data_IF_137692819211
#
_entry.id   IF_137692819211
#
_cell.length_a   1.000
_cell.length_b   1.000
_cell.length_c   1.000
_cell.angle_alpha   90.00
_cell.angle_beta   90.00
_cell.angle_gamma   90.00
#
_symmetry.space_group_name_H-M   'P 1'
#
loop_
_entity.id
_entity.type
_entity.pdbx_description
1 polymer ?
#
# COMPACT_ATOMS: atom_id res chain seq x y z
N UNK A 1 -24.14 -13.17 21.84
CA UNK A 1 -24.79 -13.23 21.07
C UNK A 1 -24.40 -13.51 20.07
N UNK A 2 -24.95 -14.24 18.91
CA UNK A 2 -25.07 -14.88 17.69
C UNK A 2 -24.47 -13.45 16.77
N UNK A 3 -23.23 -13.41 15.87
CA UNK A 3 -22.83 -12.52 15.03
C UNK A 3 -22.43 -13.89 13.39
N UNK A 4 -23.28 -13.30 12.60
CA UNK A 4 -23.55 -13.93 11.34
C UNK A 4 -22.79 -13.56 10.48
N UNK A 5 -21.80 -14.49 9.55
CA UNK A 5 -21.25 -14.29 8.68
C UNK A 5 -21.47 -14.35 7.32
N UNK A 6 -21.32 -13.70 6.66
CA UNK A 6 -21.63 -13.93 5.06
C UNK A 6 -20.65 -13.93 4.34
N UNK A 7 -20.26 -14.49 3.36
CA UNK A 7 -19.07 -14.45 2.33
C UNK A 7 -19.51 -13.95 0.80
N UNK A 8 -19.05 -13.36 0.41
CA UNK A 8 -18.87 -13.07 -1.40
C UNK A 8 -17.33 -12.98 -2.14
N UNK A 9 -17.03 -13.76 -2.90
CA UNK A 9 -16.01 -13.87 -3.70
C UNK A 9 -16.54 -12.56 -4.51
N UNK A 10 -15.19 -11.88 -5.30
CA UNK A 10 -15.18 -11.18 -6.40
C UNK A 10 -14.47 -11.31 -7.17
N UNK A 11 -14.49 -10.57 -8.31
CA UNK A 11 -13.60 -10.44 -9.60
C UNK A 11 -13.61 -9.16 -10.17
N UNK A 12 -12.62 -7.86 -10.18
CA UNK A 12 -12.64 -6.43 -10.60
C UNK A 12 -11.55 -7.01 -11.91
N UNK A 13 -11.76 -6.01 -12.98
CA UNK A 13 -10.98 -6.08 -13.62
C UNK A 13 -10.11 -4.83 -13.68
N UNK A 14 -9.16 -4.93 -13.98
CA UNK A 14 -8.47 -3.81 -14.71
C UNK A 14 -8.58 -2.78 -15.77
N UNK A 15 -8.83 -1.77 -15.87
CA UNK A 15 -8.80 -0.93 -17.05
C UNK A 15 -7.95 -1.19 -17.94
N UNK A 16 -6.76 -1.43 -17.30
CA UNK A 16 -5.81 -1.63 -18.29
C UNK A 16 -4.43 -2.95 -17.40
N UNK A 17 -3.93 -3.71 -18.17
CA UNK A 17 -3.27 -4.87 -17.24
C UNK A 17 -2.34 -4.17 -16.56
N UNK A 18 -2.29 -4.52 -15.10
CA UNK A 18 -1.27 -3.59 -14.66
C UNK A 18 0.28 -4.69 -14.76
N UNK A 19 1.44 -3.85 -15.15
CA UNK A 19 2.35 -4.62 -15.43
C UNK A 19 3.75 -4.61 -14.12
N UNK A 20 3.75 -6.04 -13.74
CA UNK A 20 3.96 -6.35 -12.37
C UNK A 20 5.27 -7.34 -12.80
N UNK A 21 6.03 -7.57 -11.78
CA UNK A 21 7.36 -8.57 -12.13
C UNK A 21 7.11 -10.06 -12.01
N UNK A 22 5.64 -10.30 -11.49
CA UNK A 22 4.97 -11.81 -11.74
C UNK A 22 4.55 -11.43 -13.46
N UNK A 23 4.24 -10.83 -14.57
CA UNK A 23 3.70 -10.76 -15.18
C UNK A 23 2.57 -9.80 -15.63
N UNK A 24 1.47 -9.94 -16.54
CA UNK A 24 0.38 -8.45 -16.63
C UNK A 24 -0.85 -8.90 -15.43
N UNK A 25 -1.04 -8.00 -14.73
CA UNK A 25 -1.91 -8.48 -13.90
C UNK A 25 -3.55 -8.00 -14.03
N UNK A 26 -4.33 -8.88 -14.60
CA UNK A 26 -5.65 -8.20 -15.29
C UNK A 26 -7.13 -8.52 -14.19
N UNK A 27 -6.81 -8.97 -13.18
CA UNK A 27 -7.95 -8.98 -12.66
C UNK A 27 -7.53 -8.87 -11.20
N UNK A 28 -8.07 -8.15 -10.06
CA UNK A 28 -7.99 -8.42 -8.73
C UNK A 28 -9.15 -9.14 -8.25
N UNK A 29 -8.99 -10.26 -7.72
CA UNK A 29 -9.82 -11.23 -6.72
C UNK A 29 -9.70 -11.07 -5.29
N UNK A 30 -10.94 -10.81 -4.76
CA UNK A 30 -11.01 -11.23 -3.41
C UNK A 30 -11.91 -11.50 -3.03
N UNK A 31 -12.47 -11.36 -1.63
CA UNK A 31 -13.62 -11.88 -0.67
C UNK A 31 -14.34 -10.81 -0.47
N UNK A 32 -15.23 -10.42 0.04
CA UNK A 32 -16.10 -9.50 0.50
C UNK A 32 -16.72 -10.28 2.43
N UNK A 33 -16.90 -9.42 2.79
CA UNK A 33 -17.02 -10.33 4.34
C UNK A 33 -18.38 -8.96 4.59
N UNK A 34 -19.67 -9.65 5.55
CA UNK A 34 -20.44 -8.95 6.20
C UNK A 34 -20.18 -9.56 7.40
N UNK A 35 -20.76 -9.08 8.59
CA UNK A 35 -20.69 -9.68 9.84
C UNK A 35 -22.38 -8.87 10.07
N UNK A 36 -23.15 -9.73 10.83
CA UNK A 36 -24.43 -9.26 11.05
C UNK A 36 -24.99 -9.19 12.27
N UNK A 37 -25.32 -8.65 13.75
CA UNK A 37 -25.48 -9.25 14.44
C UNK A 37 -27.01 -9.09 14.89
N UNK A 38 -27.25 -10.15 16.56
CA UNK A 38 -28.92 -10.16 16.16
C UNK A 38 -29.88 -8.60 16.93
N UNK A 39 -28.89 -7.21 16.70
CA UNK A 39 -29.86 -5.85 16.89
C UNK A 39 -29.57 -5.83 15.50
N UNK A 40 -29.27 -6.18 13.98
CA UNK A 40 -29.36 -5.70 12.93
C UNK A 40 -28.02 -5.06 12.17
N UNK A 41 -27.44 -4.80 13.40
CA UNK A 41 -26.03 -4.24 13.02
C UNK A 41 -24.91 -4.75 12.17
N UNK A 42 -24.56 -4.21 10.92
CA UNK A 42 -23.62 -4.79 10.10
C UNK A 42 -22.29 -4.48 9.78
N UNK A 43 -21.40 -4.85 9.84
CA UNK A 43 -19.42 -4.11 9.86
C UNK A 43 -19.67 -5.34 8.58
N UNK A 44 -18.45 -4.67 7.40
CA UNK A 44 -17.79 -4.77 6.41
C UNK A 44 -16.59 -4.89 6.18
N UNK A 45 -16.07 -5.72 5.96
CA UNK A 45 -14.56 -6.24 5.64
C UNK A 45 -14.31 -7.21 4.41
N UNK A 46 -12.49 -7.03 3.91
CA UNK A 46 -12.08 -7.28 2.44
C UNK A 46 -10.98 -8.10 2.47
N UNK A 47 -11.13 -9.18 2.34
CA UNK A 47 -9.91 -10.39 2.07
C UNK A 47 -9.73 -9.54 0.91
N UNK A 48 -8.51 -9.16 0.69
CA UNK A 48 -7.81 -8.69 -0.79
C UNK A 48 -6.20 -8.87 -0.96
N UNK A 49 -6.07 -10.71 -1.26
CA UNK A 49 -4.78 -10.73 -1.16
C UNK A 49 -4.00 -10.66 -2.30
N UNK A 50 -2.54 -10.39 -1.94
CA UNK A 50 -1.47 -10.79 -3.19
C UNK A 50 -0.86 -11.35 -2.58
N UNK A 51 -0.83 -13.08 -3.72
CA UNK A 51 0.25 -14.27 -2.94
C UNK A 51 1.24 -13.94 -3.32
N UNK A 52 1.76 -13.16 -4.78
CA UNK A 52 3.15 -12.87 -5.00
C UNK A 52 4.02 -11.96 -3.95
N UNK A 53 3.17 -10.97 -3.30
CA UNK A 53 3.65 -10.25 -1.93
C UNK A 53 3.52 -10.88 -1.05
N UNK A 54 3.24 -12.17 -0.72
CA UNK A 54 3.56 -12.51 0.64
C UNK A 54 2.39 -13.44 1.64
N UNK A 55 0.74 -12.93 1.28
CA UNK A 55 -0.35 -12.82 1.73
C UNK A 55 -0.82 -14.43 1.03
N UNK A 56 -1.71 -15.23 1.87
CA UNK A 56 -2.74 -16.27 1.30
C UNK A 56 -3.00 -15.85 -0.27
N UNK A 57 -3.94 -17.26 -0.86
CA UNK A 57 -4.85 -17.09 -1.90
C UNK A 57 -6.38 -16.54 -1.66
N UNK A 58 -7.13 -16.35 -2.21
CA UNK A 58 -8.77 -15.98 -2.34
C UNK A 58 -9.09 -17.33 -1.95
N UNK A 59 -8.27 -18.41 -3.05
CA UNK A 59 -9.58 -19.86 -1.96
C UNK A 59 -8.84 -20.39 -1.08
N UNK A 60 -7.19 -20.26 -0.55
CA UNK A 60 -7.33 -20.37 1.26
C UNK A 60 -7.88 -19.08 2.19
N UNK A 61 -8.02 -18.38 1.89
CA UNK A 61 -8.98 -17.40 2.58
C UNK A 61 -10.63 -17.97 2.66
N UNK A 62 -11.22 -18.33 1.79
CA UNK A 62 -12.45 -18.53 1.80
C UNK A 62 -12.50 -20.06 2.23
N UNK A 63 -11.51 -21.29 2.24
CA UNK A 63 -11.47 -22.18 2.66
C UNK A 63 -11.94 -22.39 4.47
N UNK A 64 -10.93 -21.12 4.94
CA UNK A 64 -10.88 -21.05 6.24
C UNK A 64 -12.11 -20.20 6.61
N UNK A 65 -12.72 -19.24 5.98
CA UNK A 65 -13.54 -18.83 6.68
C UNK A 65 -14.65 -19.56 6.44
N UNK A 66 -15.19 -20.08 5.26
CA UNK A 66 -16.45 -21.69 5.62
C UNK A 66 -16.04 -22.70 6.38
N UNK A 67 -14.79 -23.08 6.90
CA UNK A 67 -14.79 -24.05 7.62
C UNK A 67 -15.07 -23.53 9.21
N UNK A 68 -14.75 -22.05 9.28
CA UNK A 68 -15.37 -21.56 10.57
C UNK A 68 -16.55 -22.02 10.87
N UNK A 69 -17.66 -21.93 10.48
CA UNK A 69 -18.69 -21.67 9.84
C UNK A 69 -19.17 -20.44 11.69
N UNK A 70 -20.02 -21.00 11.95
CA UNK A 70 -20.73 -20.17 13.02
C UNK A 70 -19.94 -20.07 14.16
N UNK A 71 -18.67 -20.70 14.19
CA UNK A 71 -17.43 -20.66 15.29
C UNK A 71 -16.32 -19.72 14.86
N UNK A 72 -16.43 -18.83 13.90
CA UNK A 72 -15.42 -18.36 13.24
C UNK A 72 -14.47 -17.03 14.14
N UNK A 73 -15.33 -16.80 15.51
CA UNK A 73 -14.87 -15.87 16.38
C UNK A 73 -13.97 -16.64 17.95
N UNK A 74 -14.53 -17.88 17.71
CA UNK A 74 -13.12 -18.99 18.61
C UNK A 74 -12.32 -19.42 18.16
N UNK A 75 -11.66 -19.20 16.99
CA UNK A 75 -10.75 -19.63 16.71
C UNK A 75 -9.90 -18.55 16.21
N UNK A 76 -8.54 -18.17 16.61
CA UNK A 76 -7.63 -17.20 15.69
C UNK A 76 -7.44 -17.40 14.53
N UNK A 77 -7.23 -16.42 13.59
CA UNK A 77 -6.76 -16.53 12.37
C UNK A 77 -5.24 -16.78 12.05
N UNK A 78 -4.91 -17.98 11.42
CA UNK A 78 -3.49 -18.49 10.78
C UNK A 78 -2.76 -16.87 10.36
N UNK A 79 -1.48 -16.78 11.09
CA UNK A 79 -0.21 -16.01 10.48
C UNK A 79 -0.21 -15.87 8.99
N UNK A 80 -0.55 -17.05 8.52
CA UNK A 80 -0.19 -17.18 7.01
C UNK A 80 -1.41 -16.80 6.21
N UNK A 81 -2.39 -16.09 7.00
CA UNK A 81 -3.81 -15.62 6.60
C UNK A 81 -3.58 -14.11 6.43
N UNK A 82 -2.97 -13.23 6.07
CA UNK A 82 -2.97 -11.89 6.60
C UNK A 82 -3.96 -10.79 6.37
N UNK A 83 -4.17 -11.57 4.87
CA UNK A 83 -5.42 -10.58 4.48
C UNK A 83 -6.70 -10.93 4.70
N UNK A 84 -6.72 -12.45 5.16
CA UNK A 84 -8.05 -12.76 5.99
C UNK A 84 -8.27 -12.18 7.55
N UNK A 85 -6.89 -11.94 8.30
CA UNK A 85 -6.58 -11.32 9.70
C UNK A 85 -6.93 -9.81 9.51
N UNK A 86 -7.05 -9.01 8.41
CA UNK A 86 -7.68 -7.81 8.18
C UNK A 86 -9.01 -7.74 8.09
N UNK A 87 -9.40 -8.72 7.18
CA UNK A 87 -10.59 -8.64 6.54
C UNK A 87 -11.59 -8.58 7.59
N UNK A 88 -11.89 -9.95 8.67
CA UNK A 88 -12.16 -10.22 9.81
C UNK A 88 -12.04 -9.13 11.00
N UNK A 89 -10.80 -8.96 10.82
CA UNK A 89 -11.03 -7.63 12.20
C UNK A 89 -11.20 -6.34 11.77
N UNK A 90 -10.81 -5.94 10.47
CA UNK A 90 -12.06 -4.91 10.15
C UNK A 90 -13.30 -4.63 10.28
N UNK A 91 -14.40 -6.06 9.94
CA UNK A 91 -15.66 -5.99 9.65
C UNK A 91 -15.54 -6.03 11.20
N UNK A 92 -15.11 -6.57 11.97
CA UNK A 92 -15.35 -6.78 13.65
C UNK A 92 -15.36 -5.42 14.12
N UNK A 93 -14.35 -4.75 13.77
CA UNK A 93 -14.41 -2.96 14.50
C UNK A 93 -15.37 -2.45 14.02
N UNK A 94 -15.75 -2.24 12.57
CA UNK A 94 -17.02 -1.76 12.03
C UNK A 94 -18.41 -2.28 12.71
N UNK A 95 -18.27 -3.62 12.44
CA UNK A 95 -19.54 -4.17 13.15
C UNK A 95 -19.47 -3.37 15.08
N UNK A 96 -18.57 -3.03 16.05
CA UNK A 96 -18.34 -2.37 17.16
C UNK A 96 -18.44 -1.32 16.88
N UNK A 97 -18.04 -0.33 15.96
CA UNK A 97 -18.40 1.50 16.26
C UNK A 97 -19.46 1.73 16.02
N UNK A 98 -20.12 2.68 17.36
CA UNK A 98 -21.30 3.20 17.22
C UNK A 98 -21.31 3.76 15.75
N UNK A 99 -19.93 4.53 15.57
CA UNK A 99 -19.90 5.74 14.59
C UNK A 99 -19.10 5.78 13.67
N UNK A 100 -19.08 4.57 12.46
CA UNK A 100 -18.08 3.85 11.52
C UNK A 100 -18.19 4.99 10.29
N UNK A 101 -19.04 5.86 10.01
CA UNK A 101 -19.37 6.46 9.35
C UNK A 101 -18.82 8.09 8.74
N UNK A 102 -17.77 8.39 9.94
CA UNK A 102 -16.83 9.66 9.52
C UNK A 102 -15.42 9.64 9.15
N UNK A 103 -15.33 8.64 8.17
CA UNK A 103 -14.34 8.52 7.29
C UNK A 103 -14.55 9.67 5.90
N UNK A 104 -13.58 10.32 6.00
CA UNK A 104 -13.63 10.94 4.44
C UNK A 104 -12.23 10.80 3.99
N UNK A 105 -12.72 10.70 2.06
CA UNK A 105 -12.05 10.23 1.24
C UNK A 105 -10.53 11.54 1.12
N UNK A 106 -9.31 11.20 1.68
CA UNK A 106 -8.06 11.85 1.60
C UNK A 106 -7.90 13.00 0.20
N UNK A 107 -7.57 14.20 0.91
CA UNK A 107 -7.68 15.03 -0.23
C UNK A 107 -6.63 14.71 -1.24
N UNK A 108 -6.82 15.07 -2.71
CA UNK A 108 -5.64 14.95 -3.38
C UNK A 108 -4.03 15.39 -2.76
N UNK A 109 -3.77 16.83 -2.25
CA UNK A 109 -2.91 16.60 -1.76
C UNK A 109 -2.04 15.44 -0.93
N UNK A 110 -3.27 14.82 0.07
CA UNK A 110 -2.42 14.14 1.06
C UNK A 110 -2.34 12.42 -0.01
N UNK A 111 -2.73 12.52 -0.99
CA UNK A 111 -2.49 11.07 -1.91
C UNK A 111 -1.40 11.42 -2.77
N UNK A 112 -0.14 10.59 -2.91
CA UNK A 112 0.76 10.12 -3.72
C UNK A 112 0.17 10.13 -5.40
N UNK A 113 0.50 10.95 -6.31
CA UNK A 113 0.01 10.44 -7.62
C UNK A 113 0.84 9.74 -8.17
N UNK A 114 0.25 8.90 -9.23
CA UNK A 114 1.14 7.63 -9.81
C UNK A 114 1.69 7.99 -11.17
N UNK A 115 3.33 7.66 -11.40
CA UNK A 115 3.37 8.54 -13.15
C UNK A 115 3.92 7.31 -13.62
N UNK A 116 3.71 6.94 -14.57
CA UNK A 116 4.06 5.79 -15.66
C UNK A 116 5.47 5.54 -16.09
N UNK A 117 6.00 4.76 -15.76
CA UNK A 117 7.46 4.65 -16.08
C UNK A 117 7.92 5.02 -17.36
N UNK A 118 9.32 5.25 -17.16
CA UNK A 118 10.20 5.78 -18.34
C UNK A 118 9.73 7.03 -18.79
N UNK A 119 10.10 7.92 -19.98
CA UNK A 119 9.91 8.94 -20.45
C UNK A 119 8.41 9.67 -20.64
N UNK A 120 7.66 9.01 -20.60
CA UNK A 120 6.24 9.25 -20.17
C UNK A 120 5.64 10.12 -19.06
N UNK A 121 6.62 9.98 -17.26
CA UNK A 121 6.39 10.83 -16.76
C UNK A 121 6.75 11.93 -17.16
N UNK A 122 7.53 12.57 -17.85
CA UNK A 122 7.73 13.88 -18.18
C UNK A 122 6.44 14.72 -18.23
N UNK A 123 6.02 14.38 -19.32
CA UNK A 123 4.23 14.90 -19.57
C UNK A 123 3.26 14.90 -18.75
N UNK A 124 3.37 13.58 -17.62
CA UNK A 124 1.93 13.29 -16.79
C UNK A 124 2.38 14.18 -15.48
N UNK A 125 3.64 14.21 -14.92
CA UNK A 125 4.19 14.45 -13.56
C UNK A 125 3.32 16.18 -13.73
N UNK A 126 3.39 17.27 -14.54
CA UNK A 126 2.98 18.56 -14.37
C UNK A 126 1.38 18.51 -14.54
N UNK A 127 0.75 17.24 -14.93
CA UNK A 127 -0.68 17.48 -15.02
C UNK A 127 -1.21 16.69 -13.77
N UNK A 128 0.10 15.81 -13.15
CA UNK A 128 -0.82 15.64 -11.40
C UNK A 128 -0.50 16.21 -10.81
N UNK A 129 0.76 17.26 -11.00
CA UNK A 129 0.75 18.24 -9.94
C UNK A 129 -0.72 19.20 -9.89
N UNK A 130 -0.84 19.45 -11.40
CA UNK A 130 -1.93 20.66 -11.00
C UNK A 130 -3.46 19.87 -10.87
N UNK A 131 -3.43 18.75 -10.48
CA UNK A 131 -4.92 18.09 -10.61
C UNK A 131 -4.56 18.12 -8.79
N UNK A 132 -3.40 18.68 -8.00
CA UNK A 132 -3.44 18.69 -6.47
C UNK A 132 -2.47 17.61 -5.80
N UNK A 133 -1.62 16.73 -6.50
CA UNK A 133 -0.74 15.84 -6.20
C UNK A 133 0.36 16.77 -5.81
N UNK A 134 1.07 16.57 -4.21
CA UNK A 134 2.30 17.28 -4.49
C UNK A 134 3.82 16.13 -4.07
N UNK A 135 2.84 15.07 -3.91
CA UNK A 135 3.86 13.61 -3.79
C UNK A 135 3.91 13.02 -4.79
N UNK A 136 4.70 12.44 -5.76
CA UNK A 136 4.17 11.94 -7.00
C UNK A 136 5.38 10.54 -7.18
N UNK A 137 4.59 9.47 -7.50
CA UNK A 137 5.72 8.26 -7.46
C UNK A 137 5.79 7.86 -8.71
N UNK A 138 6.87 7.49 -8.88
CA UNK A 138 7.66 6.99 -10.21
C UNK A 138 8.25 5.50 -10.20
N UNK A 139 7.71 4.45 -11.37
CA UNK A 139 8.57 3.41 -11.32
C UNK A 139 9.97 3.19 -11.98
N UNK A 140 10.74 2.93 -11.76
CA UNK A 140 12.21 2.79 -12.17
C UNK A 140 13.12 1.54 -12.09
N UNK A 141 14.01 1.74 -12.82
CA UNK A 141 14.47 0.13 -12.98
C UNK A 141 14.02 -0.64 -14.03
N UNK A 142 13.16 0.05 -15.17
CA UNK A 142 12.49 -0.34 -16.39
C UNK A 142 12.99 -0.50 -17.41
N UNK A 143 14.34 0.55 -17.72
CA UNK A 143 14.68 1.19 -18.49
C UNK A 143 16.48 0.66 -18.78
N UNK A 144 16.69 1.10 -19.43
CA UNK A 144 18.68 1.88 -19.03
C UNK A 144 19.02 2.78 -18.16
N UNK A 145 19.20 2.53 -16.76
CA UNK A 145 19.68 3.51 -15.77
C UNK A 145 20.47 4.76 -16.13
N UNK A 146 21.10 4.93 -17.50
CA UNK A 146 21.48 6.11 -18.23
C UNK A 146 20.19 7.30 -18.20
N UNK A 147 19.42 6.65 -19.38
CA UNK A 147 17.78 6.79 -19.53
C UNK A 147 17.25 7.46 -18.61
N UNK A 148 17.09 6.27 -17.42
CA UNK A 148 15.89 7.04 -16.60
C UNK A 148 16.81 7.97 -15.37
N UNK A 149 18.12 8.05 -15.21
CA UNK A 149 18.36 9.29 -14.82
C UNK A 149 18.90 10.36 -15.05
N UNK A 150 18.72 10.46 -16.82
CA UNK A 150 18.22 11.62 -17.67
C UNK A 150 17.17 11.96 -17.64
N UNK A 151 16.17 11.38 -17.47
CA UNK A 151 14.86 11.55 -17.92
C UNK A 151 14.20 12.24 -15.71
N UNK A 152 15.12 11.77 -15.19
CA UNK A 152 15.11 12.25 -13.63
C UNK A 152 15.34 13.69 -13.29
N UNK A 153 16.55 13.74 -14.20
CA UNK A 153 16.91 15.33 -13.89
C UNK A 153 16.15 16.22 -14.72
N UNK A 154 15.24 15.84 -15.84
CA UNK A 154 14.41 17.02 -16.43
C UNK A 154 13.06 16.84 -15.65
N UNK A 155 12.60 16.14 -15.03
CA UNK A 155 11.51 15.83 -14.06
C UNK A 155 11.90 16.78 -12.81
N UNK A 156 13.12 16.67 -11.86
CA UNK A 156 13.00 17.65 -11.08
C UNK A 156 13.18 18.98 -11.64
N UNK A 157 13.47 19.25 -12.98
CA UNK A 157 13.71 20.46 -13.25
C UNK A 157 12.00 21.05 -13.87
N UNK A 158 11.34 20.41 -13.69
CA UNK A 158 10.36 20.57 -14.58
C UNK A 158 9.35 20.81 -13.36
N UNK A 159 8.93 20.13 -12.40
CA UNK A 159 8.31 20.20 -11.34
C UNK A 159 8.20 21.22 -10.12
N UNK A 160 7.61 21.85 -9.58
CA UNK A 160 7.63 22.86 -8.60
C UNK A 160 8.41 22.71 -7.39
N UNK A 161 8.91 23.60 -6.77
CA UNK A 161 10.05 23.11 -5.18
C UNK A 161 9.74 22.44 -4.33
N UNK A 162 8.06 22.64 -4.15
CA UNK A 162 7.35 21.90 -3.32
C UNK A 162 6.84 20.30 -3.78
N UNK A 163 7.36 20.17 -5.05
CA UNK A 163 6.86 18.88 -5.18
C UNK A 163 8.10 17.64 -4.39
N UNK A 164 7.29 16.50 -4.46
CA UNK A 164 8.26 15.47 -3.74
C UNK A 164 7.86 14.28 -4.58
N UNK A 165 9.26 13.70 -4.84
CA UNK A 165 9.28 12.24 -5.79
C UNK A 165 9.62 11.43 -4.77
N UNK A 166 8.79 10.10 -5.10
CA UNK A 166 9.18 8.82 -4.46
C UNK A 166 10.05 7.74 -5.66
N UNK A 167 10.81 6.83 -5.63
CA UNK A 167 10.94 5.79 -6.48
C UNK A 167 11.00 4.60 -6.28
N UNK A 168 10.41 3.93 -7.27
CA UNK A 168 9.89 2.53 -7.09
C UNK A 168 10.90 1.30 -7.83
N UNK A 169 11.93 0.95 -7.61
CA UNK A 169 12.39 0.11 -8.45
C UNK A 169 11.58 -1.45 -8.12
N UNK A 170 10.39 -1.44 -7.30
CA UNK A 170 10.38 -3.03 -6.87
C UNK A 170 11.36 -4.13 -6.52
N UNK A 171 12.69 -3.89 -5.51
CA UNK A 171 13.50 -4.70 -5.41
C UNK A 171 14.16 -5.20 -7.27
N UNK A 172 14.21 -4.69 -8.38
CA UNK A 172 14.57 -5.10 -9.52
C UNK A 172 16.09 -4.13 -9.94
N UNK A 173 16.20 -3.65 -8.71
CA UNK A 173 18.21 -3.02 -8.77
C UNK A 173 19.66 -4.09 -8.59
N UNK A 174 20.19 -4.09 -8.98
CA UNK A 174 21.40 -4.61 -8.54
C UNK A 174 21.81 -3.95 -7.64
N UNK A 175 22.79 -4.02 -6.47
CA UNK A 175 23.88 -2.88 -5.72
C UNK A 175 24.36 -2.05 -6.26
N UNK A 176 24.79 -2.08 -7.53
CA UNK A 176 25.50 -1.27 -8.48
C UNK A 176 25.07 -0.23 -8.82
N UNK A 177 23.74 -0.40 -9.40
CA UNK A 177 22.70 0.89 -9.67
C UNK A 177 22.30 1.19 -8.93
N UNK A 178 21.49 0.40 -7.49
CA UNK A 178 20.71 1.21 -6.25
C UNK A 178 22.17 2.27 -5.67
N UNK A 179 23.45 1.91 -5.68
CA UNK A 179 24.59 3.30 -5.51
C UNK A 179 24.46 4.18 -6.77
N UNK A 180 24.44 4.11 -8.12
CA UNK A 180 23.96 5.20 -8.68
C UNK A 180 22.85 6.27 -8.50
N UNK A 181 22.08 5.17 -8.40
CA UNK A 181 20.19 5.81 -7.91
C UNK A 181 20.75 6.55 -7.19
N UNK A 182 20.95 6.29 -5.70
CA UNK A 182 21.35 7.35 -4.29
C UNK A 182 22.35 8.22 -4.91
N UNK A 183 23.28 8.06 -5.77
CA UNK A 183 24.49 9.39 -6.27
C UNK A 183 23.80 9.78 -6.65
N UNK A 184 22.59 9.81 -7.65
CA UNK A 184 21.91 10.79 -8.22
C UNK A 184 20.48 11.31 -7.67
N UNK A 185 20.03 10.49 -6.73
CA UNK A 185 18.99 11.37 -5.93
C UNK A 185 19.33 12.09 -4.34
N UNK A 186 20.75 12.26 -3.64
CA UNK A 186 21.49 12.79 -3.44
C UNK A 186 22.43 13.96 -3.96
N UNK A 187 22.69 13.92 -5.25
CA UNK A 187 22.79 15.56 -6.15
C UNK A 187 21.33 16.22 -6.15
N UNK A 188 20.52 15.74 -6.27
CA UNK A 188 19.20 16.66 -6.73
C UNK A 188 18.75 16.98 -5.00
N UNK A 189 18.86 16.12 -4.09
CA UNK A 189 18.52 16.59 -2.86
C UNK A 189 19.13 17.70 -2.37
N UNK A 190 21.00 17.73 -2.68
CA UNK A 190 21.70 18.78 -2.40
C UNK A 190 21.50 20.77 -2.79
N UNK A 191 20.86 20.21 -4.19
CA UNK A 191 19.80 21.91 -4.89
C UNK A 191 18.72 22.13 -4.71
N UNK A 192 18.75 23.07 -3.75
CA UNK A 192 17.65 23.64 -3.37
C UNK A 192 16.82 24.35 -4.22
N UNK A 193 16.92 24.41 -5.79
CA UNK A 193 16.01 24.88 -6.54
C UNK A 193 15.85 24.08 -7.34
N UNK A 194 15.43 22.20 -7.01
CA UNK A 194 14.62 21.28 -7.45
C UNK A 194 13.78 20.92 -6.69
N UNK A 195 12.82 19.87 -7.42
CA UNK A 195 11.80 19.35 -6.39
C UNK A 195 12.74 18.62 -5.68
N UNK A 196 12.50 17.69 -4.67
CA UNK A 196 12.85 17.04 -3.41
C UNK A 196 12.74 15.47 -3.90
N UNK A 197 13.84 14.32 -3.76
CA UNK A 197 13.38 13.03 -3.62
C UNK A 197 13.40 12.55 -2.40
N UNK A 198 12.38 12.14 -2.39
CA UNK A 198 11.54 11.89 -0.91
C UNK A 198 12.42 10.06 -0.44
N UNK A 199 12.38 9.45 -1.27
CA UNK A 199 12.75 7.96 -1.19
C UNK A 199 13.32 7.19 -2.12
N UNK A 200 13.96 6.33 -1.96
CA UNK A 200 14.28 5.40 -2.79
C UNK A 200 13.66 3.95 -2.59
N UNK A 201 12.10 3.72 -3.56
CA UNK A 201 11.56 2.31 -2.52
C UNK A 201 12.33 1.29 -3.22
N UNK A 202 12.15 0.16 -2.44
CA UNK A 202 12.46 -1.50 -2.71
C UNK A 202 13.66 -1.54 -3.47
N UNK A 203 14.91 -1.14 -3.06
CA UNK A 203 16.04 -1.16 -4.31
C UNK A 203 16.67 -2.82 -4.62
N UNK A 204 16.82 -3.04 -3.79
CA UNK A 204 17.22 -4.58 -4.25
C UNK A 204 16.12 -5.57 -3.73
N UNK A 205 16.17 -6.97 -4.29
CA UNK A 205 15.34 -7.74 -3.54
C UNK A 205 15.26 -8.16 -2.05
N UNK A 206 14.01 -8.52 -1.15
CA UNK A 206 13.35 -8.70 -0.16
C UNK A 206 14.92 -9.48 0.94
N UNK A 207 14.92 -10.42 0.49
CA UNK A 207 16.24 -11.18 1.13
C UNK A 207 17.88 -10.21 1.48
N UNK A 208 18.12 -9.37 0.46
CA UNK A 208 18.87 -7.94 0.70
C UNK A 208 18.63 -7.16 1.86
N UNK A 209 18.09 -7.42 2.88
CA UNK A 209 17.67 -6.37 3.46
C UNK A 209 19.06 -6.11 4.80
N UNK A 210 20.32 -6.56 4.90
CA UNK A 210 21.79 -6.21 5.09
C UNK A 210 22.17 -5.22 4.39
N UNK A 211 22.41 -5.25 2.95
CA UNK A 211 22.72 -4.53 1.84
C UNK A 211 22.20 -2.85 1.65
N UNK A 212 20.90 -3.06 1.95
CA UNK A 212 19.45 -1.80 2.25
C UNK A 212 19.89 -1.56 3.16
N UNK A 213 20.31 -1.83 4.36
CA UNK A 213 20.35 -1.16 5.49
C UNK A 213 21.77 -0.13 5.50
N UNK A 214 22.80 -0.97 5.29
CA UNK A 214 23.87 -0.73 4.59
C UNK A 214 24.14 0.90 3.84
N UNK A 215 23.04 0.40 2.85
CA UNK A 215 23.17 1.81 1.42
C UNK A 215 22.28 2.76 1.96
N UNK A 216 21.19 2.65 3.35
CA UNK A 216 20.63 3.35 3.71
C UNK A 216 21.01 4.57 4.93
N UNK A 217 22.05 4.10 5.14
CA UNK A 217 23.61 4.44 6.44
C UNK A 217 24.34 5.18 5.81
N UNK A 218 24.66 4.92 4.39
CA UNK A 218 26.12 5.32 3.74
C UNK A 218 25.60 6.56 2.57
N UNK A 219 24.04 7.14 2.45
CA UNK A 219 23.66 8.09 1.66
C UNK A 219 22.26 8.99 2.05
N UNK A 220 22.47 10.19 1.88
CA UNK A 220 21.24 10.54 2.31
C UNK A 220 20.01 10.76 1.95
N UNK A 221 19.49 10.26 1.15
CA UNK A 221 18.31 10.28 0.26
C UNK A 221 18.01 8.58 1.33
N UNK A 222 17.03 8.72 1.86
CA UNK A 222 15.76 7.70 2.29
C UNK A 222 16.28 6.23 1.46
N UNK A 223 15.80 5.60 2.31
CA UNK A 223 15.49 3.83 1.77
C UNK A 223 14.48 3.56 2.08
N UNK A 224 12.89 3.38 1.72
CA UNK A 224 11.92 2.86 1.72
C UNK A 224 11.84 0.90 1.25
N UNK A 225 11.33 0.56 2.39
CA UNK A 225 10.69 -1.08 2.25
C UNK A 225 9.77 -1.16 1.73
N UNK A 226 9.37 -1.55 1.18
CA UNK A 226 7.99 -2.53 0.79
C UNK A 226 8.00 -4.23 0.35
N UNK A 227 8.26 -4.52 -0.73
CA UNK A 227 8.04 -6.03 -0.90
C UNK A 227 8.55 -6.51 0.29
N UNK A 228 9.69 -6.20 1.23
CA UNK A 228 10.47 -6.62 2.35
C UNK A 228 9.62 -6.63 3.65
N UNK A 229 8.38 -5.78 3.56
CA UNK A 229 7.92 -5.70 4.82
C UNK A 229 6.32 -5.93 4.23
N UNK A 230 6.13 -6.87 3.25
CA UNK A 230 4.47 -7.54 3.42
C UNK A 230 3.74 -7.37 4.58
N UNK A 231 3.68 -8.51 5.75
CA UNK A 231 3.11 -8.66 6.77
C UNK A 231 3.67 -7.71 8.18
N UNK A 232 2.86 -7.74 9.09
CA UNK A 232 3.27 -7.24 10.82
C UNK A 232 4.11 -8.11 10.80
N UNK A 233 4.49 -9.07 11.04
CA UNK A 233 5.43 -9.84 11.20
C UNK A 233 6.91 -9.41 10.31
N UNK A 234 6.65 -9.18 9.48
CA UNK A 234 7.75 -9.20 8.35
C UNK A 234 8.29 -7.69 9.17
N UNK A 235 7.50 -5.97 9.11
CA UNK A 235 8.00 -5.58 9.51
C UNK A 235 8.84 -5.43 10.40
N UNK A 236 8.41 -6.02 12.08
CA UNK A 236 8.69 -6.71 13.27
C UNK A 236 10.21 -7.11 13.64
N UNK A 237 10.96 -7.81 12.17
CA UNK A 237 11.82 -8.97 12.04
C UNK A 237 12.48 -7.74 11.83
N UNK A 238 11.87 -6.74 10.75
CA UNK A 238 13.17 -5.36 10.02
C UNK A 238 13.35 -4.89 11.05
N UNK A 239 12.69 -3.97 11.84
CA UNK A 239 12.93 -3.61 13.19
C UNK A 239 13.88 -3.68 13.78
N UNK A 240 13.58 -4.98 14.05
CA UNK A 240 14.57 -6.04 15.36
C UNK A 240 15.85 -5.76 14.63
N UNK A 241 16.06 -6.13 13.60
CA UNK A 241 17.36 -6.58 12.75
C UNK A 241 17.95 -5.00 12.72
N UNK A 242 17.48 -3.79 13.31
CA UNK A 242 17.79 -2.29 13.05
C UNK A 242 17.28 -1.71 11.99
N UNK A 243 16.64 -2.25 11.56
CA UNK A 243 16.01 -0.81 10.43
C UNK A 243 14.80 0.32 10.83
N UNK A 244 15.80 1.14 10.11
CA UNK A 244 15.25 2.66 10.87
C UNK A 244 14.40 3.76 9.40
N UNK A 245 14.88 2.89 8.07
CA UNK A 245 14.16 3.55 7.04
C UNK A 245 12.85 3.82 7.02
N UNK A 246 12.59 4.13 5.91
CA UNK A 246 10.90 3.99 5.85
C UNK A 246 10.42 2.98 5.99
N UNK A 247 9.20 2.41 5.85
CA UNK A 247 8.66 1.52 5.73
C UNK A 247 7.32 1.94 4.84
N UNK A 248 6.92 1.24 3.68
CA UNK A 248 5.62 1.26 2.66
C UNK A 248 4.71 -0.23 3.20
N UNK A 249 3.27 -0.04 3.89
CA UNK A 249 2.67 -0.55 4.48
C UNK A 249 1.38 -0.69 3.53
N UNK A 250 1.21 -1.74 3.45
CA UNK A 250 -0.14 -2.12 2.74
C UNK A 250 -1.41 -2.90 3.69
N UNK A 251 -1.80 -2.01 4.47
CA UNK A 251 -2.75 -2.83 5.69
C UNK A 251 -3.85 -3.77 4.86
N UNK A 252 -4.12 -3.74 4.01
CA UNK A 252 -5.30 -4.93 3.54
C UNK A 252 -4.19 -6.17 3.26
N UNK A 253 -3.10 -6.23 3.30
CA UNK A 253 -2.32 -7.59 3.55
C UNK A 253 -1.50 -7.88 4.52
N UNK A 254 -1.21 -6.84 5.04
CA UNK A 254 -0.25 -6.32 6.66
C UNK A 254 -0.66 -7.70 7.63
N UNK A 255 -1.58 -8.02 7.64
CA UNK A 255 -2.10 -9.12 8.83
C UNK A 255 -3.17 -8.43 10.07
N UNK A 256 -3.16 -8.43 11.24
CA UNK A 256 -3.79 -7.67 12.05
C UNK A 256 -3.99 -6.17 12.14
N UNK A 257 -5.31 -5.73 11.75
CA UNK A 257 -5.25 -4.39 12.15
C UNK A 257 -4.78 -3.91 13.52
N UNK A 258 -5.02 -4.32 14.64
CA UNK A 258 -4.60 -4.17 16.02
C UNK A 258 -3.20 -4.61 16.23
N UNK A 259 -2.59 -5.31 15.24
CA UNK A 259 -0.83 -5.51 16.18
C UNK A 259 -0.26 -4.47 14.96
N UNK A 260 -1.04 -4.30 14.11
CA UNK A 260 0.35 -3.13 13.45
C UNK A 260 -0.13 -1.83 14.15
N UNK A 261 -1.46 -1.74 14.82
CA UNK A 261 -1.30 -0.42 15.58
C UNK A 261 -0.85 -0.35 16.53
N UNK A 262 -0.26 -1.57 17.56
CA UNK A 262 0.60 -1.54 18.36
C UNK A 262 1.95 -1.56 18.35
N UNK A 263 2.51 -2.30 17.05
CA UNK A 263 3.82 -2.02 16.69
C UNK A 263 4.05 -0.41 16.19
N UNK A 264 3.25 0.13 15.27
CA UNK A 264 3.40 1.43 15.70
C UNK A 264 3.69 2.59 17.28
N UNK A 265 2.43 2.28 17.71
CA UNK A 265 2.43 3.05 19.11
C UNK A 265 3.90 2.82 20.18
N UNK A 266 4.27 1.37 19.91
CA UNK A 266 5.08 0.72 20.69
C UNK A 266 6.97 1.87 19.90
N UNK A 267 6.44 1.69 18.49
CA UNK A 267 7.98 2.07 17.60
C UNK A 267 7.97 3.37 17.03
N UNK A 268 7.00 3.44 16.75
CA UNK A 268 7.00 5.24 16.11
C UNK A 268 7.84 5.05 14.79
N UNK A 269 8.19 4.44 14.24
CA UNK A 269 8.45 4.04 13.31
C UNK A 269 7.75 5.06 11.63
N UNK A 270 9.24 5.42 10.81
CA UNK A 270 8.96 6.20 10.16
C UNK A 270 7.65 5.39 8.40
N UNK A 271 6.23 5.87 8.58
CA UNK A 271 5.55 4.63 7.80
C UNK A 271 5.09 5.62 6.56
N UNK A 272 4.62 5.05 5.46
CA UNK A 272 4.19 5.17 4.60
C UNK A 272 2.63 4.07 4.07
N UNK A 273 1.53 4.61 4.66
CA UNK A 273 0.40 3.29 3.82
C UNK A 273 -0.41 3.89 2.59
N UNK A 274 -0.03 2.39 1.71
CA UNK A 274 -0.63 2.11 0.37
C UNK A 274 -1.58 1.37 0.00
N UNK A 275 -2.11 1.26 -1.24
CA UNK A 275 -3.29 0.24 -1.34
C UNK A 275 -2.83 -1.19 -2.06
N UNK A 276 -3.13 -2.04 -1.61
CA UNK A 276 -3.37 -3.27 -2.03
C UNK A 276 -4.13 -3.32 -3.27
N UNK A 277 -4.93 -2.65 -3.95
CA UNK A 277 -5.59 -2.62 -4.43
C UNK A 277 -7.27 -2.94 -3.89
N UNK A 278 -7.57 -3.04 -3.34
CA UNK A 278 -8.85 -2.94 -2.19
C UNK A 278 -9.84 -2.46 -3.08
N UNK A 279 -10.98 -2.91 -2.51
CA UNK A 279 -12.44 -1.92 -3.06
C UNK A 279 -12.43 -0.88 -1.97
N UNK A 280 -13.84 -0.78 -2.10
CA UNK A 280 -14.16 0.79 -1.23
C UNK A 280 -13.93 0.21 0.24
N UNK A 281 -14.87 -0.96 0.64
CA UNK A 281 -15.00 -1.66 1.78
C UNK A 281 -12.98 -1.96 2.68
N UNK A 282 -12.44 -2.55 1.69
CA UNK A 282 -10.97 -2.44 2.12
C UNK A 282 -9.88 -1.34 2.52
N UNK A 283 -10.57 -0.67 1.33
CA UNK A 283 -9.93 0.93 1.77
C UNK A 283 -9.88 1.76 2.51
N UNK A 284 -11.19 1.89 2.90
CA UNK A 284 -12.06 2.47 4.28
C UNK A 284 -11.09 2.04 5.08
N UNK A 285 -11.25 0.69 5.77
CA UNK A 285 -10.79 0.06 6.74
C UNK A 285 -8.83 0.35 6.87
N UNK A 286 -8.22 0.30 5.62
CA UNK A 286 -6.81 0.61 5.45
C UNK A 286 -6.41 2.26 6.13
N UNK A 287 -7.59 3.24 5.17
CA UNK A 287 -7.10 4.55 5.32
C UNK A 287 -7.13 4.80 6.47
N UNK A 288 -8.47 4.43 7.44
CA UNK A 288 -8.96 4.69 9.18
C UNK A 288 -7.62 4.00 9.78
N UNK A 289 -6.72 2.89 9.79
CA UNK A 289 -5.65 2.70 10.08
C UNK A 289 -4.52 3.21 9.73
N UNK A 290 -4.30 4.28 8.81
CA UNK A 290 -3.50 5.10 8.22
C UNK A 290 -3.79 6.50 8.99
N UNK A 291 -5.12 6.81 9.14
CA UNK A 291 -5.06 7.85 10.19
C UNK A 291 -4.95 7.80 11.76
N UNK A 292 -4.91 6.51 11.90
CA UNK A 292 -4.30 6.58 13.64
C UNK A 292 -2.91 5.79 14.17
N UNK A 293 -2.43 5.51 12.59
CA UNK A 293 -0.39 5.13 13.01
C UNK A 293 0.04 6.10 12.19
N UNK A 294 -0.50 7.01 11.40
CA UNK A 294 0.72 8.31 10.78
C UNK A 294 1.11 9.19 12.07
N UNK A 295 2.42 9.59 11.61
CA UNK A 295 3.07 10.25 11.95
C UNK A 295 2.39 11.65 11.33
N UNK A 296 2.70 12.87 12.28
CA UNK A 296 2.26 14.15 12.61
C UNK A 296 3.52 14.36 12.20
N UNK A 297 4.02 15.83 10.71
CA UNK A 297 2.54 15.71 9.77
C UNK A 297 2.85 14.43 8.97
N UNK A 298 1.48 14.44 8.57
CA UNK A 298 1.50 12.53 7.80
C UNK A 298 2.39 12.64 6.28
N UNK A 299 3.07 11.79 5.94
CA UNK A 299 3.21 11.66 4.96
C UNK A 299 1.89 11.27 3.57
N UNK A 300 2.22 11.27 2.15
CA UNK A 300 1.43 11.62 1.13
C UNK A 300 0.56 9.95 0.99
N UNK A 301 0.21 9.35 1.14
CA UNK A 301 -0.70 8.36 1.51
C UNK A 301 -0.65 7.69 -0.38
N UNK A 302 -0.29 6.39 -0.23
CA UNK A 302 -0.61 5.61 -1.36
C UNK A 302 -1.36 5.13 -2.04
N UNK A 303 -2.54 5.61 -1.94
CA UNK A 303 -3.51 4.92 -2.05
C UNK A 303 -4.28 6.03 -3.57
N UNK A 304 -3.74 6.38 -4.69
CA UNK A 304 -3.72 7.36 -5.74
C UNK A 304 -4.59 6.36 -6.90
N UNK A 305 -4.96 4.86 -6.59
CA UNK A 305 -5.41 3.88 -7.31
C UNK A 305 -7.01 4.06 -7.91
N UNK A 306 -7.51 5.35 -7.74
CA UNK A 306 -8.72 5.52 -8.23
C UNK A 306 -8.87 5.95 -9.55
N UNK A 307 -9.98 4.84 -10.08
CA UNK A 307 -10.04 4.65 -11.97
C UNK A 307 -8.65 4.00 -12.57
N UNK A 308 -8.66 2.82 -11.94
CA UNK A 308 -7.91 1.86 -12.45
C UNK A 308 -8.44 0.57 -12.86
N UNK A 309 -9.70 0.51 -12.17
CA UNK A 309 -10.72 -0.76 -12.72
C UNK A 309 -11.22 0.16 -13.53
N UNK A 310 -11.92 -1.07 -14.12
CA UNK A 310 -13.05 -0.41 -15.57
C UNK A 310 -14.55 -0.37 -15.36
N UNK A 311 -15.05 -0.44 -13.68
CA UNK A 311 -16.15 -0.87 -13.18
C UNK A 311 -16.28 0.85 -12.56
N UNK A 312 -17.22 0.75 -11.80
CA UNK A 312 -17.70 2.17 -11.00
C UNK A 312 -17.76 1.89 -9.38
N UNK A 313 -17.13 0.81 -8.95
CA UNK A 313 -17.12 0.38 -7.80
C UNK A 313 -16.75 1.30 -6.54
N UNK A 314 -15.35 2.11 -7.13
CA UNK A 314 -14.64 3.52 -5.72
C UNK A 314 -15.94 4.27 -5.55
N UNK A 315 -16.87 3.80 -6.57
CA UNK A 315 -17.92 5.60 -5.93
C UNK A 315 -18.98 5.13 -5.36
N UNK A 316 -19.41 3.49 -4.72
CA UNK A 316 -20.16 3.13 -4.10
C UNK A 316 -19.80 2.38 -2.88
N UNK A 317 -21.11 2.91 -1.94
CA UNK A 317 -21.13 2.61 -0.41
C UNK A 317 -20.53 1.13 -0.04
N UNK A 318 -20.00 0.60 1.22
CA UNK A 318 -19.92 -0.79 1.28
C UNK A 318 -21.56 -1.80 1.54
N UNK A 319 -22.62 -1.72 1.64
CA UNK A 319 -23.62 -1.64 1.29
C UNK A 319 -23.85 -2.02 -0.19
N UNK A 320 -24.21 -0.82 -1.15
CA UNK A 320 -24.48 -0.79 -2.65
C UNK A 320 -23.60 -2.05 -3.31
N UNK A 321 -22.01 -2.13 -2.68
CA UNK A 321 -21.55 -2.88 -3.48
C UNK A 321 -21.39 -4.16 -3.22
N UNK A 322 -21.52 -4.39 -1.88
CA UNK A 322 -22.49 -5.80 -1.35
C UNK A 322 -23.61 -6.15 -2.02
N UNK A 323 -24.82 -5.41 -2.17
CA UNK A 323 -25.55 -5.95 -2.84
C UNK A 323 -25.55 -6.22 -4.22
N UNK A 324 -24.51 -5.47 -5.24
CA UNK A 324 -24.00 -5.47 -6.27
C UNK A 324 -23.96 -7.01 -6.96
N UNK A 325 -23.13 -7.61 -6.00
CA UNK A 325 -22.25 -9.00 -6.12
C UNK A 325 -23.36 -9.58 -5.63
#
# INVERSE_FOLDING_TARGET
MGVELALKPYRRRFAQPLQTAHGPWMWREGLLIRLEDSLGRVGYGEVAPIPWFGSESVAEALAFCQAQGSEWRSHPVPAELPATQFGLESAMAELAAENFDIWQEPSSTAICGLLPAGERALAIAPQRFAQGHRTLKWKIGVHPITDEIHWLNQLVQALPLDARLRLDANGGLSSAQAKQWLVACDRVNTNPQLATIEYLEQPLPPDQLTEMTALGNGYQTAIALDESVATVAQLENCWDQGWRGVFVVKPAIAGSPQELEAFCQKNLPRLVFSSAFETVIGRRAALAIAARCSPAPAPALGFGTQGWFADNWDTLTPAELWERL
#
